data_IF_727854889951
#
_entry.id   IF_727854889951
#
_cell.length_a   1.000
_cell.length_b   1.000
_cell.length_c   1.000
_cell.angle_alpha   90.00
_cell.angle_beta   90.00
_cell.angle_gamma   90.00
#
_symmetry.space_group_name_H-M   'P 1'
#
loop_
_entity.id
_entity.type
_entity.pdbx_description
1 polymer ?
#
# COMPACT_ATOMS: atom_id res chain seq x y z
N UNK A 1 38.91 -33.65 -36.92
CA UNK A 1 38.64 -31.96 -36.58
C UNK A 1 37.96 -31.59 -35.73
N UNK A 2 38.03 -31.09 -34.86
CA UNK A 2 37.44 -31.15 -33.50
C UNK A 2 37.00 -29.50 -33.81
N UNK A 3 35.86 -29.00 -33.90
CA UNK A 3 35.56 -27.41 -33.68
C UNK A 3 35.42 -27.36 -31.86
N UNK A 4 35.63 -26.30 -31.34
CA UNK A 4 35.79 -25.82 -30.11
C UNK A 4 35.17 -24.65 -30.34
N UNK A 5 33.74 -24.88 -29.84
CA UNK A 5 32.94 -23.64 -29.90
C UNK A 5 33.29 -22.53 -28.81
N UNK A 6 33.46 -21.78 -28.81
CA UNK A 6 34.08 -20.57 -27.24
C UNK A 6 32.03 -20.23 -26.71
N UNK A 7 31.85 -20.60 -25.50
CA UNK A 7 30.59 -19.56 -25.36
C UNK A 7 30.89 -18.61 -24.08
N UNK A 8 30.60 -17.56 -24.76
CA UNK A 8 31.08 -15.90 -24.59
C UNK A 8 29.36 -15.93 -23.05
N UNK A 9 30.05 -16.22 -22.02
CA UNK A 9 29.25 -15.65 -20.93
C UNK A 9 29.11 -14.33 -20.58
N UNK A 10 27.93 -14.12 -21.29
CA UNK A 10 27.76 -12.43 -20.64
C UNK A 10 27.54 -12.26 -19.50
N UNK A 11 28.12 -11.67 -18.53
CA UNK A 11 27.88 -10.83 -17.25
C UNK A 11 26.79 -10.25 -17.26
N UNK A 12 25.70 -10.04 -16.58
CA UNK A 12 24.89 -9.33 -16.27
C UNK A 12 25.20 -7.88 -15.32
N UNK A 13 25.07 -6.63 -16.70
CA UNK A 13 25.53 -5.77 -16.18
C UNK A 13 24.87 -4.84 -15.16
N UNK A 14 25.50 -4.09 -13.70
CA UNK A 14 25.37 -3.72 -12.54
C UNK A 14 24.28 -2.51 -13.09
N UNK A 15 22.91 -3.05 -13.10
CA UNK A 15 22.03 -1.66 -13.13
C UNK A 15 22.63 -0.73 -12.31
N UNK A 16 22.95 0.76 -12.70
CA UNK A 16 23.17 1.93 -11.46
C UNK A 16 21.66 2.17 -11.70
N UNK A 17 21.14 2.33 -9.85
CA UNK A 17 19.90 3.06 -9.80
C UNK A 17 20.27 4.56 -9.84
N UNK A 18 19.55 5.18 -10.45
CA UNK A 18 19.53 6.66 -10.62
C UNK A 18 18.57 7.40 -9.97
N UNK A 19 19.15 8.09 -8.55
CA UNK A 19 17.78 8.94 -7.88
C UNK A 19 16.89 9.31 -8.15
N UNK A 20 16.92 10.26 -9.56
CA UNK A 20 15.83 10.89 -10.29
C UNK A 20 14.70 10.34 -10.87
N UNK A 21 14.67 8.99 -11.43
CA UNK A 21 14.17 8.85 -12.48
C UNK A 21 13.34 7.24 -11.90
N UNK A 22 13.44 6.81 -11.13
CA UNK A 22 12.36 5.78 -10.76
C UNK A 22 11.47 6.41 -9.39
N UNK A 23 9.74 5.62 -9.63
CA UNK A 23 8.99 5.38 -8.71
C UNK A 23 9.50 4.77 -7.39
N UNK A 24 10.48 5.00 -7.02
CA UNK A 24 10.83 4.74 -5.92
C UNK A 24 9.60 4.56 -4.87
N UNK A 25 9.51 3.86 -3.91
CA UNK A 25 8.57 4.17 -2.69
C UNK A 25 9.07 5.31 -1.93
N UNK A 26 7.75 6.13 -1.68
CA UNK A 26 8.24 7.56 -0.96
C UNK A 26 8.87 7.46 0.18
N UNK A 27 9.86 8.44 0.37
CA UNK A 27 10.65 8.85 1.57
C UNK A 27 10.34 8.28 3.14
N UNK A 28 10.53 7.52 3.68
CA UNK A 28 9.63 7.45 5.00
C UNK A 28 10.84 6.54 6.07
N UNK A 29 10.59 6.82 7.16
CA UNK A 29 11.75 6.27 8.73
C UNK A 29 11.67 4.59 8.18
N UNK A 30 12.80 4.24 8.70
CA UNK A 30 13.15 2.56 8.35
C UNK A 30 11.73 1.53 9.05
N UNK A 31 11.67 2.06 10.32
CA UNK A 31 10.84 1.56 11.35
C UNK A 31 9.47 1.43 10.72
N UNK A 32 9.18 2.43 9.45
CA UNK A 32 7.59 2.36 8.91
C UNK A 32 7.13 0.72 8.26
N UNK A 33 6.34 0.46 8.57
CA UNK A 33 4.81 -0.73 8.56
C UNK A 33 5.06 -0.20 7.10
N UNK A 34 5.05 -0.93 5.76
CA UNK A 34 4.62 -0.51 4.49
C UNK A 34 4.32 -1.38 3.61
N UNK A 35 2.90 -1.24 3.62
CA UNK A 35 1.92 -1.98 2.08
C UNK A 35 1.57 -1.11 0.86
N UNK A 36 1.78 -2.13 -0.03
CA UNK A 36 1.10 -1.62 -1.16
C UNK A 36 -0.21 -2.41 -1.57
N UNK A 37 -1.11 -1.85 -1.80
CA UNK A 37 -2.80 -2.44 -2.45
C UNK A 37 -3.32 -2.16 -3.48
N UNK A 38 -3.68 -2.24 -4.43
CA UNK A 38 -4.23 -2.34 -5.67
C UNK A 38 -5.65 -2.36 -4.92
N UNK A 39 -6.51 -1.22 -5.51
CA UNK A 39 -7.83 -1.28 -4.98
C UNK A 39 -8.79 -0.98 -6.02
N UNK A 40 -10.12 -1.85 -6.26
CA UNK A 40 -10.84 -2.21 -5.26
C UNK A 40 -9.82 -3.51 -5.17
N UNK A 41 -10.20 -4.43 -4.42
CA UNK A 41 -9.56 -5.69 -4.17
C UNK A 41 -10.71 -7.00 -4.95
N UNK A 42 -9.64 -7.90 -5.82
CA UNK A 42 -10.36 -8.84 -6.23
C UNK A 42 -11.43 -9.75 -5.31
N UNK A 43 -10.91 -10.15 -4.04
CA UNK A 43 -11.60 -10.85 -2.83
C UNK A 43 -11.83 -9.80 -1.41
N UNK A 44 -12.69 -9.87 -0.62
CA UNK A 44 -12.67 -9.79 0.08
C UNK A 44 -11.44 -11.02 1.06
N UNK A 45 -10.92 -10.46 1.95
CA UNK A 45 -10.21 -11.68 3.50
C UNK A 45 -11.15 -11.97 4.67
N UNK A 46 -11.07 -13.37 4.32
CA UNK A 46 -12.15 -13.93 5.24
C UNK A 46 -11.62 -14.29 6.60
N UNK A 47 -9.87 -14.17 6.97
CA UNK A 47 -9.54 -14.53 7.83
C UNK A 47 -8.84 -13.58 8.48
N UNK A 48 -8.84 -13.68 9.73
CA UNK A 48 -7.84 -12.49 10.89
C UNK A 48 -6.39 -12.82 10.07
N UNK A 49 -5.77 -11.65 9.88
CA UNK A 49 -4.39 -11.67 9.15
C UNK A 49 -3.29 -12.01 10.58
N UNK A 50 -2.59 -12.79 10.22
CA UNK A 50 -1.51 -13.24 11.26
C UNK A 50 -0.09 -12.62 11.10
N UNK A 51 -0.07 -11.91 9.32
CA UNK A 51 1.28 -11.63 8.93
C UNK A 51 1.16 -10.11 8.26
N UNK A 52 2.46 -9.25 8.00
CA UNK A 52 1.90 -8.35 7.49
C UNK A 52 1.36 -8.10 6.05
N UNK A 53 1.60 -9.08 5.04
CA UNK A 53 0.93 -9.04 3.79
C UNK A 53 -0.37 -9.47 4.06
N UNK A 54 -0.89 -10.68 4.62
CA UNK A 54 -2.02 -10.55 5.01
C UNK A 54 -3.15 -9.19 5.51
N UNK A 55 -2.47 -8.18 6.43
CA UNK A 55 -2.54 -7.02 7.18
C UNK A 55 -3.35 -6.05 6.15
N UNK A 56 -2.55 -5.85 5.59
CA UNK A 56 -2.65 -4.72 4.14
C UNK A 56 -4.04 -4.95 3.56
N UNK A 57 -4.48 -6.21 2.97
CA UNK A 57 -5.83 -6.71 2.87
C UNK A 57 -6.86 -6.08 3.34
N UNK A 58 -6.55 -6.73 4.56
CA UNK A 58 -7.66 -6.52 5.27
C UNK A 58 -7.93 -4.81 5.87
N UNK A 59 -7.22 -4.07 6.12
CA UNK A 59 -7.03 -2.81 6.21
C UNK A 59 -7.50 -1.97 4.90
N UNK A 60 -7.77 -2.51 3.89
CA UNK A 60 -7.88 -2.00 2.41
C UNK A 60 -9.35 -2.24 2.16
N UNK A 61 -9.84 -3.35 2.88
CA UNK A 61 -11.32 -4.34 2.24
C UNK A 61 -12.27 -3.29 2.30
N UNK A 62 -12.31 -2.28 3.01
CA UNK A 62 -13.65 -1.29 3.45
C UNK A 62 -13.74 -0.06 2.19
N UNK A 63 -12.31 0.04 1.31
CA UNK A 63 -12.16 1.17 0.30
C UNK A 63 -12.97 0.96 -0.88
N UNK A 64 -13.84 1.74 -1.08
CA UNK A 64 -14.75 1.92 -2.09
C UNK A 64 -14.30 3.29 -3.11
N UNK A 65 -14.32 2.78 -3.98
CA UNK A 65 -14.51 4.20 -5.32
C UNK A 65 -15.26 5.46 -5.30
N UNK A 66 -14.30 6.64 -4.40
CA UNK A 66 -14.80 7.69 -4.87
C UNK A 66 -15.78 7.99 -6.04
N UNK A 67 -16.95 8.57 -5.87
CA UNK A 67 -17.84 8.96 -7.59
C UNK A 67 -16.88 10.13 -7.98
N UNK A 68 -16.64 10.42 -9.15
CA UNK A 68 -15.75 11.57 -10.35
C UNK A 68 -14.34 11.36 -9.83
N UNK A 69 -13.94 9.71 -9.63
CA UNK A 69 -12.60 9.42 -10.16
C UNK A 69 -12.42 9.09 -11.68
N UNK A 70 -11.74 9.72 -12.08
CA UNK A 70 -11.31 9.92 -13.50
C UNK A 70 -10.63 8.04 -13.92
N UNK A 71 -10.38 7.99 -15.22
CA UNK A 71 -9.95 6.90 -15.67
C UNK A 71 -8.71 6.64 -16.00
N UNK A 72 -7.64 6.32 -15.04
CA UNK A 72 -6.47 6.37 -15.04
C UNK A 72 -5.83 6.13 -13.29
N UNK A 73 -4.71 5.73 -13.59
CA UNK A 73 -3.88 5.39 -12.61
C UNK A 73 -3.86 6.56 -10.92
N UNK A 74 -4.74 6.15 -9.98
CA UNK A 74 -5.33 7.23 -8.88
C UNK A 74 -3.92 6.45 -7.86
N UNK A 75 -3.55 7.19 -6.99
CA UNK A 75 -2.60 6.41 -5.54
C UNK A 75 -3.26 7.62 -4.45
N UNK A 76 -2.68 6.63 -3.39
CA UNK A 76 -3.04 7.77 -2.27
C UNK A 76 -2.41 6.78 -0.72
N UNK A 77 -1.42 7.40 -0.52
CA UNK A 77 -1.12 6.61 0.80
C UNK A 77 -1.29 7.30 1.95
N UNK A 78 -1.87 6.79 3.31
CA UNK A 78 -2.52 7.21 4.76
C UNK A 78 -1.35 6.79 5.52
N UNK A 79 -1.39 7.27 6.64
CA UNK A 79 -0.35 6.98 7.28
C UNK A 79 -0.83 7.38 8.83
N UNK A 80 -0.97 5.89 9.68
CA UNK A 80 -1.57 5.67 11.10
C UNK A 80 -1.03 4.53 12.17
N UNK A 81 -1.46 4.62 12.99
CA UNK A 81 -0.81 3.63 13.99
C UNK A 81 -1.96 2.62 14.52
N UNK A 82 -1.91 1.32 14.94
CA UNK A 82 -3.15 0.50 15.39
C UNK A 82 -2.85 0.61 17.08
N UNK A 83 -3.83 -0.18 17.74
CA UNK A 83 -3.40 -0.54 19.06
C UNK A 83 -3.70 -2.12 18.77
N UNK A 84 -3.31 -2.94 19.82
CA UNK A 84 -3.15 -4.33 20.24
C UNK A 84 -4.02 -5.02 19.43
N UNK A 85 -5.65 -4.61 19.70
CA UNK A 85 -6.58 -5.22 19.16
C UNK A 85 -6.68 -4.87 17.80
N UNK A 86 -5.90 -4.35 16.95
CA UNK A 86 -6.10 -3.65 15.79
C UNK A 86 -7.11 -2.21 15.31
N UNK A 87 -7.56 -1.38 16.46
CA UNK A 87 -8.44 -0.26 16.36
C UNK A 87 -7.08 0.66 16.45
N UNK A 88 -7.62 1.51 15.47
CA UNK A 88 -6.85 2.83 15.62
C UNK A 88 -6.95 3.60 16.54
N UNK A 89 -5.51 4.14 16.86
CA UNK A 89 -4.67 5.12 17.47
C UNK A 89 -4.92 6.56 18.00
N UNK A 90 -5.42 7.13 16.56
CA UNK A 90 -5.81 8.31 15.83
C UNK A 90 -6.23 8.56 14.82
N UNK A 91 -6.79 9.08 14.55
CA UNK A 91 -6.92 9.60 12.64
C UNK A 91 -5.89 9.73 11.76
N UNK A 92 -6.25 8.70 11.22
CA UNK A 92 -5.62 8.07 9.72
C UNK A 92 -5.29 9.56 8.98
N UNK A 93 -4.20 9.81 8.43
CA UNK A 93 -3.68 11.35 8.01
C UNK A 93 -3.24 10.79 6.22
N UNK A 94 -3.64 11.78 5.70
CA UNK A 94 -2.97 11.36 3.90
C UNK A 94 -2.01 12.14 3.91
N UNK A 95 -0.88 11.21 3.40
CA UNK A 95 0.72 12.09 3.40
C UNK A 95 1.28 11.80 1.77
N UNK A 96 0.03 11.30 1.00
CA UNK A 96 0.24 11.18 -0.44
C UNK A 96 -0.76 11.26 -0.94
N UNK A 97 -1.11 11.53 -2.77
CA UNK A 97 -2.12 11.43 -3.24
C UNK A 97 -1.50 12.02 -4.70
N UNK A 98 -1.89 11.18 -6.15
CA UNK A 98 -1.58 11.30 -7.23
C UNK A 98 -2.36 10.97 -8.12
N UNK A 99 -2.82 11.35 -9.28
CA UNK A 99 -3.89 11.01 -10.34
C UNK A 99 -4.68 11.70 -9.66
N UNK A 100 -5.10 12.96 -9.10
CA UNK A 100 -6.51 13.40 -8.74
C UNK A 100 -5.91 15.05 -8.19
N UNK A 101 -6.47 16.13 -8.71
CA UNK A 101 -6.87 17.39 -8.71
C UNK A 101 -7.99 18.04 -7.30
N UNK A 102 -7.59 19.27 -7.02
CA UNK A 102 -8.81 20.36 -6.08
C UNK A 102 -10.12 19.55 -5.62
N UNK A 103 -10.75 19.07 -5.64
CA UNK A 103 -11.93 18.63 -5.33
C UNK A 103 -12.49 17.24 -5.01
N UNK A 104 -11.77 16.60 -6.11
CA UNK A 104 -11.29 15.14 -5.96
C UNK A 104 -10.23 14.60 -5.49
N UNK A 105 -9.25 15.45 -5.32
CA UNK A 105 -8.25 14.78 -3.89
C UNK A 105 -8.88 14.95 -2.59
N UNK A 106 -9.21 15.88 -2.58
CA UNK A 106 -9.99 15.77 -1.10
C UNK A 106 -11.13 15.17 -0.66
N UNK A 107 -12.05 14.58 -2.07
CA UNK A 107 -12.90 13.42 -1.44
C UNK A 107 -12.24 12.14 -1.64
N UNK A 108 -10.89 11.78 -2.00
CA UNK A 108 -10.48 10.47 -2.25
C UNK A 108 -9.94 10.70 -0.93
N UNK A 109 -8.98 11.71 -0.43
CA UNK A 109 -8.35 11.70 0.81
C UNK A 109 -9.46 11.52 2.21
N UNK A 110 -11.09 12.08 1.78
CA UNK A 110 -11.99 11.50 3.05
C UNK A 110 -12.12 10.24 2.83
N UNK A 111 -12.94 9.69 1.80
CA UNK A 111 -13.04 8.11 1.46
C UNK A 111 -11.87 6.97 1.76
N UNK A 112 -10.45 7.31 1.97
CA UNK A 112 -9.54 6.99 2.13
C UNK A 112 -9.63 6.44 3.84
N UNK A 113 -9.78 7.49 4.28
CA UNK A 113 -9.86 7.99 5.82
C UNK A 113 -11.14 7.35 6.35
N UNK A 114 -12.35 7.27 5.78
CA UNK A 114 -13.66 6.56 6.25
C UNK A 114 -13.46 5.27 5.87
N UNK A 115 -12.70 4.57 5.20
CA UNK A 115 -13.08 3.40 4.49
C UNK A 115 -11.68 2.39 5.62
N UNK A 116 -10.56 3.14 6.07
CA UNK A 116 -9.73 2.91 6.98
C UNK A 116 -10.26 2.75 8.55
N UNK A 117 -11.93 3.40 8.89
CA UNK A 117 -12.42 4.24 10.13
C UNK A 117 -13.49 2.78 10.24
N UNK A 118 -13.86 2.35 8.56
CA UNK A 118 -14.75 1.60 8.41
C UNK A 118 -14.35 -0.10 9.12
N UNK A 119 -12.74 -0.43 8.37
CA UNK A 119 -12.01 -1.64 9.06
C UNK A 119 -11.40 -1.66 9.81
N UNK A 120 -11.48 -0.82 11.00
CA UNK A 120 -11.15 -0.96 12.21
C UNK A 120 -12.42 -0.83 13.30
N UNK A 121 -12.08 -1.96 13.92
CA UNK A 121 -10.80 -2.59 14.77
C UNK A 121 -10.48 -4.01 13.55
N UNK A 122 -9.30 -3.34 12.70
CA UNK A 122 -8.87 -4.52 11.70
C UNK A 122 -8.75 -6.01 12.21
N UNK A 123 -9.25 -6.67 11.88
CA UNK A 123 -9.55 -8.52 12.09
C UNK A 123 -7.73 -8.92 12.08
N UNK A 124 -7.11 -9.30 13.41
CA UNK A 124 -5.77 -9.78 13.04
C UNK A 124 -5.89 -10.53 14.44
N UNK A 125 -4.61 -11.07 14.40
CA UNK A 125 -4.24 -11.98 15.60
C UNK A 125 -4.06 -11.35 16.17
N UNK A 126 -3.65 -12.19 17.82
CA UNK A 126 -3.08 -11.87 18.98
C UNK A 126 -1.61 -11.61 18.65
N UNK A 127 -0.85 -12.09 17.79
CA UNK A 127 0.46 -12.40 17.88
C UNK A 127 0.81 -11.07 17.10
N UNK A 128 0.26 -10.63 15.85
CA UNK A 128 0.66 -9.97 14.93
C UNK A 128 -0.02 -8.76 16.00
N UNK A 129 -1.30 -8.30 16.53
CA UNK A 129 -1.32 -7.46 17.19
C UNK A 129 -0.38 -6.74 18.11
N UNK A 130 0.37 -7.72 18.93
CA UNK A 130 1.51 -7.42 19.68
C UNK A 130 2.76 -6.86 18.88
N UNK A 131 3.02 -7.72 17.40
CA UNK A 131 4.15 -7.22 16.95
C UNK A 131 4.32 -5.80 15.93
N UNK A 132 2.82 -5.21 15.83
CA UNK A 132 2.36 -4.07 15.06
C UNK A 132 1.82 -2.38 15.62
N UNK A 133 1.21 -3.06 17.17
CA UNK A 133 0.93 -2.22 17.92
C UNK A 133 1.54 -0.71 18.01
N UNK A 134 1.53 0.51 18.30
CA UNK A 134 2.03 1.51 18.12
C UNK A 134 2.84 1.94 16.94
N UNK A 135 3.21 0.78 15.91
CA UNK A 135 4.31 0.84 14.85
C UNK A 135 3.42 1.95 13.75
N UNK A 136 4.01 3.08 13.21
CA UNK A 136 3.77 3.49 12.27
C UNK A 136 3.57 2.81 11.16
N UNK A 137 2.32 2.62 10.34
CA UNK A 137 1.14 1.92 8.98
C UNK A 137 1.86 3.20 8.23
N UNK A 138 2.15 3.10 6.56
CA UNK A 138 2.24 3.34 5.83
C UNK A 138 1.32 2.53 4.58
N UNK A 139 0.60 3.02 4.26
CA UNK A 139 -0.86 1.74 3.74
C UNK A 139 -0.67 2.57 2.45
N UNK A 140 -0.39 2.38 1.42
CA UNK A 140 -0.45 3.04 -0.27
C UNK A 140 -1.56 2.22 -0.66
N UNK A 141 -2.26 2.78 -1.36
CA UNK A 141 -3.82 2.15 -1.91
C UNK A 141 -3.16 2.98 -3.43
N UNK A 142 -3.57 1.39 -4.81
CA UNK A 142 -3.72 2.22 -6.02
C UNK A 142 -5.15 1.81 -6.70
N UNK A 143 -5.50 2.64 -6.94
CA UNK A 143 -6.04 2.36 -8.07
C UNK A 143 -6.34 2.61 -9.48
N UNK A 144 -7.07 1.58 -10.51
CA UNK A 144 -6.78 1.55 -11.28
C UNK A 144 -8.04 1.63 -12.51
N UNK A 145 -8.53 2.92 -12.89
CA UNK A 145 -9.65 3.08 -13.19
C UNK A 145 -9.36 2.45 -14.95
N UNK A 146 -10.34 1.38 -14.90
CA UNK A 146 -10.81 0.84 -16.55
C UNK A 146 -11.19 2.13 -17.11
N UNK A 147 -10.93 1.88 -18.60
CA UNK A 147 -11.02 3.24 -19.60
C UNK A 147 -13.06 2.38 -19.97
#
# INVERSE_FOLDING_TARGET
MALAGALLLALPGAAAASYYGAPGPPLSLPQTLRGTVAVPLAEAPVAPADTLPQLYPVLAACWQRPAGLDSGEIQVTARFALRRDGSLIAAPRIVFASGVTGAARARLARATVRALKACTPARITADLGRAIAGRPIGLRLVYRGTR
#
